data_IF_861581886544
#
_entry.id   IF_861581886544
#
_cell.length_a   1.000
_cell.length_b   1.000
_cell.length_c   1.000
_cell.angle_alpha   90.00
_cell.angle_beta   90.00
_cell.angle_gamma   90.00
#
_symmetry.space_group_name_H-M   'P 1'
#
loop_
_entity.id
_entity.type
_entity.pdbx_description
1 polymer ?
#
# COMPACT_ATOMS: atom_id res chain seq x y z
N UNK A 1 24.13 18.25 0.77
CA UNK A 1 23.66 17.68 1.66
C UNK A 1 21.66 18.38 1.09
N UNK A 2 22.15 19.83 1.31
CA UNK A 2 20.96 20.83 0.73
C UNK A 2 20.42 20.37 -0.18
N UNK A 3 21.25 20.43 -1.16
CA UNK A 3 21.22 20.25 -3.11
C UNK A 3 20.26 18.44 -2.81
N UNK A 4 21.13 17.71 -2.39
CA UNK A 4 19.51 16.61 -2.79
C UNK A 4 18.79 16.58 -1.81
N UNK A 5 18.55 16.82 -0.50
CA UNK A 5 17.09 17.26 -0.23
C UNK A 5 16.11 17.74 -1.15
N UNK A 6 16.72 18.88 -1.61
CA UNK A 6 15.92 19.67 -2.13
C UNK A 6 15.23 18.79 -3.77
N UNK A 7 16.87 18.31 -3.70
CA UNK A 7 16.10 17.20 -5.65
C UNK A 7 14.79 16.01 -4.85
N UNK A 8 15.04 15.66 -3.86
CA UNK A 8 14.43 14.26 -3.09
C UNK A 8 13.06 14.67 -2.74
N UNK A 9 13.04 16.41 -2.20
CA UNK A 9 11.61 16.76 -1.90
C UNK A 9 10.74 16.68 -3.16
N UNK A 10 11.66 17.64 -3.95
CA UNK A 10 10.64 17.66 -5.37
C UNK A 10 10.15 16.92 -6.17
N UNK A 11 10.94 15.91 -6.28
CA UNK A 11 10.97 14.42 -7.13
C UNK A 11 9.84 13.85 -5.99
N UNK A 12 9.78 13.39 -4.77
CA UNK A 12 9.11 12.33 -4.22
C UNK A 12 7.73 13.01 -3.52
N UNK A 13 7.70 14.79 -4.15
CA UNK A 13 6.27 15.56 -3.39
C UNK A 13 6.79 15.27 -1.66
N UNK A 14 7.98 15.65 -0.92
CA UNK A 14 7.91 15.50 0.02
C UNK A 14 8.31 17.03 0.95
N UNK A 15 8.17 17.06 1.96
CA UNK A 15 8.35 18.14 3.26
C UNK A 15 9.85 18.70 3.14
N UNK A 16 11.07 19.89 2.32
CA UNK A 16 12.28 19.77 2.65
C UNK A 16 12.47 20.06 3.77
N UNK A 17 12.36 20.30 4.66
CA UNK A 17 12.83 20.22 5.92
C UNK A 17 12.53 19.34 6.61
N UNK A 18 11.69 18.07 7.01
CA UNK A 18 11.73 16.52 7.52
C UNK A 18 12.98 16.00 5.98
N UNK A 19 12.94 16.15 5.11
CA UNK A 19 13.81 15.39 4.40
C UNK A 19 15.09 15.49 4.60
N UNK A 20 15.59 16.71 4.71
CA UNK A 20 16.84 17.86 5.32
C UNK A 20 17.17 17.11 6.62
N UNK A 21 16.29 17.31 7.71
CA UNK A 21 16.31 17.00 8.47
C UNK A 21 16.98 14.77 8.75
N UNK A 22 16.10 14.06 7.90
CA UNK A 22 16.30 13.02 7.88
C UNK A 22 17.93 12.51 7.24
N UNK A 23 18.58 13.69 6.26
CA UNK A 23 19.92 13.27 5.31
C UNK A 23 20.55 13.89 6.51
N UNK A 24 20.12 14.85 7.29
CA UNK A 24 21.43 15.11 7.81
C UNK A 24 21.62 14.59 9.42
N UNK A 25 20.74 13.60 9.69
CA UNK A 25 20.84 12.91 10.85
C UNK A 25 21.98 11.93 11.04
N UNK A 26 22.60 11.48 11.98
CA UNK A 26 23.97 10.66 12.35
C UNK A 26 23.59 8.96 12.12
N UNK A 27 22.38 8.88 11.55
CA UNK A 27 22.05 7.48 11.51
C UNK A 27 23.08 7.01 10.21
N UNK A 28 23.66 5.88 10.35
CA UNK A 28 24.38 4.98 9.14
C UNK A 28 23.50 4.98 7.73
N UNK A 29 21.93 4.55 7.84
CA UNK A 29 20.79 4.30 7.08
C UNK A 29 19.65 5.20 7.56
N UNK A 30 19.37 5.90 6.40
CA UNK A 30 17.71 6.41 6.75
C UNK A 30 17.13 6.07 5.06
N UNK A 31 15.40 5.74 6.00
CA UNK A 31 14.44 5.57 4.64
C UNK A 31 13.84 6.90 4.15
N UNK A 32 14.13 7.54 3.07
CA UNK A 32 13.50 8.66 2.68
C UNK A 32 12.14 8.69 1.65
N UNK A 33 11.42 7.51 1.07
CA UNK A 33 10.55 6.90 0.74
C UNK A 33 10.08 5.84 0.65
N UNK A 34 9.09 5.28 0.22
CA UNK A 34 8.63 3.99 0.28
C UNK A 34 7.33 3.67 -0.85
N UNK A 35 7.42 2.64 -1.60
CA UNK A 35 6.51 2.46 -2.56
C UNK A 35 6.45 3.52 -3.52
N UNK A 36 7.49 4.09 -4.28
CA UNK A 36 7.62 4.41 -4.74
C UNK A 36 7.04 4.59 -6.43
N UNK A 37 6.41 5.47 -7.26
CA UNK A 37 6.12 4.92 -8.40
C UNK A 37 7.68 4.72 -9.36
N UNK A 38 7.69 4.01 -10.74
CA UNK A 38 8.50 3.75 -11.32
C UNK A 38 8.71 5.18 -12.25
N UNK A 39 7.86 6.15 -12.57
CA UNK A 39 8.12 7.53 -13.29
C UNK A 39 8.88 8.25 -12.22
N UNK A 40 8.93 8.19 -10.55
CA UNK A 40 9.54 8.76 -9.80
C UNK A 40 11.20 8.56 -9.60
N UNK A 41 10.99 7.80 -9.35
CA UNK A 41 12.35 6.25 -9.48
C UNK A 41 13.15 7.23 -10.46
N UNK A 42 12.55 7.02 -12.10
CA UNK A 42 12.81 6.89 -13.16
C UNK A 42 13.94 8.34 -12.78
N UNK A 43 13.21 9.12 -12.90
CA UNK A 43 13.61 10.69 -12.73
C UNK A 43 14.52 10.77 -11.72
N UNK A 44 14.66 10.29 -10.50
CA UNK A 44 15.70 9.88 -9.70
C UNK A 44 16.81 9.64 -10.20
N UNK A 45 16.80 8.55 -11.09
CA UNK A 45 17.95 7.83 -11.56
C UNK A 45 18.84 9.30 -12.39
N UNK A 46 17.93 9.55 -13.40
CA UNK A 46 18.38 10.53 -14.17
C UNK A 46 18.55 11.95 -13.52
N UNK A 47 18.56 11.84 -12.39
CA UNK A 47 18.82 13.27 -11.75
C UNK A 47 20.04 12.99 -11.22
N UNK A 48 20.38 11.76 -10.47
CA UNK A 48 21.48 11.10 -10.08
C UNK A 48 22.72 10.96 -11.04
N UNK A 49 22.39 10.85 -12.16
CA UNK A 49 23.27 10.21 -13.44
C UNK A 49 23.73 11.87 -13.58
N UNK A 50 22.74 12.76 -13.92
CA UNK A 50 23.05 14.40 -14.17
C UNK A 50 24.28 14.90 -13.10
N UNK A 51 24.00 14.53 -12.08
CA UNK A 51 24.66 14.94 -10.71
C UNK A 51 25.92 14.12 -10.54
N UNK A 52 26.07 13.25 -11.08
CA UNK A 52 27.33 12.34 -11.12
C UNK A 52 27.13 11.86 -9.79
N UNK A 53 26.24 11.35 -9.25
CA UNK A 53 26.01 11.01 -7.77
C UNK A 53 25.68 9.31 -7.98
N UNK A 54 26.99 8.60 -7.53
CA UNK A 54 26.99 6.65 -7.59
C UNK A 54 27.12 6.44 -6.10
N UNK A 55 26.87 6.99 -5.38
CA UNK A 55 27.07 6.38 -3.49
C UNK A 55 25.79 7.42 -2.92
N UNK A 56 25.92 6.51 -1.94
CA UNK A 56 24.94 7.76 -0.32
C UNK A 56 23.05 6.97 -0.77
N UNK A 57 22.90 6.89 -2.31
CA UNK A 57 21.38 6.90 -2.57
C UNK A 57 21.25 5.32 -3.09
N UNK A 58 20.21 4.34 -2.44
CA UNK A 58 20.05 3.39 -2.57
C UNK A 58 18.73 3.28 -2.97
N UNK A 59 18.20 2.78 -4.41
CA UNK A 59 16.77 2.35 -4.72
C UNK A 59 16.66 0.65 -4.74
N UNK A 60 16.26 0.11 -3.97
CA UNK A 60 15.44 -0.65 -3.54
C UNK A 60 14.47 -1.51 -4.17
N UNK A 61 13.92 -2.23 -4.86
CA UNK A 61 12.78 -2.81 -5.14
C UNK A 61 11.69 -3.13 -4.11
N UNK A 62 10.67 -2.49 -4.61
CA UNK A 62 9.61 -3.02 -3.37
C UNK A 62 8.12 -3.40 -4.50
N UNK A 63 7.32 -4.27 -3.60
CA UNK A 63 5.83 -4.43 -4.09
C UNK A 63 4.73 -3.33 -3.48
N UNK A 64 4.08 -2.80 -4.33
CA UNK A 64 2.60 -2.04 -3.97
C UNK A 64 1.28 -2.84 -3.90
N UNK A 65 0.29 -2.93 -3.02
CA UNK A 65 -0.78 -3.40 -3.24
C UNK A 65 -1.72 -2.26 -3.96
N UNK A 66 -2.15 -2.52 -5.28
CA UNK A 66 -3.10 -1.78 -6.05
C UNK A 66 -4.36 -2.11 -6.34
N UNK A 67 -5.08 -1.28 -5.61
CA UNK A 67 -6.53 -1.69 -5.86
C UNK A 67 -7.73 -0.60 -7.38
N UNK A 68 -7.60 -1.52 -8.50
CA UNK A 68 -8.00 -0.72 -9.77
C UNK A 68 -9.50 -0.32 -9.69
N UNK A 69 -9.74 -0.58 -8.94
CA UNK A 69 -11.81 -0.12 -8.59
C UNK A 69 -11.81 0.55 -7.44
N UNK A 70 -10.80 1.58 -6.86
CA UNK A 70 -10.57 2.06 -5.96
C UNK A 70 -11.60 2.09 -4.72
N UNK A 71 -12.55 2.27 -4.54
CA UNK A 71 -13.66 1.89 -3.53
C UNK A 71 -14.91 0.80 -3.57
N UNK A 72 -14.33 -0.03 -4.79
CA UNK A 72 -15.85 -0.60 -4.53
C UNK A 72 -15.25 -2.09 -3.75
N UNK A 73 -16.24 -2.28 -3.10
CA UNK A 73 -16.48 -3.16 -1.94
C UNK A 73 -15.05 -2.84 -0.59
N UNK A 74 -15.35 -1.81 -0.22
CA UNK A 74 -14.12 -1.34 0.18
C UNK A 74 -14.16 -2.12 1.66
N UNK A 75 -14.85 -2.32 2.24
CA UNK A 75 -15.14 -2.72 3.55
C UNK A 75 -15.16 -3.90 3.33
N UNK A 76 -14.97 -4.95 2.41
CA UNK A 76 -15.18 -6.03 2.59
C UNK A 76 -13.51 -6.29 2.02
N UNK A 77 -13.21 -6.05 0.77
CA UNK A 77 -11.52 -6.21 0.64
C UNK A 77 -10.60 -5.82 1.77
N UNK A 78 -11.00 -4.88 1.96
CA UNK A 78 -9.95 -4.29 3.02
C UNK A 78 -9.09 -3.43 2.48
N UNK A 79 -7.59 -3.54 3.12
CA UNK A 79 -6.22 -2.32 2.40
C UNK A 79 -5.48 -3.56 2.85
N UNK A 80 -4.04 -2.83 2.46
CA UNK A 80 -3.13 -3.40 3.54
C UNK A 80 -1.85 -2.09 3.65
N UNK A 81 -1.32 -2.19 5.06
CA UNK A 81 -0.23 -0.85 5.29
C UNK A 81 0.99 -0.97 4.68
N UNK A 82 1.79 0.13 4.95
CA UNK A 82 3.12 0.14 4.12
C UNK A 82 3.87 -0.78 4.37
N UNK A 83 4.05 -1.96 4.93
CA UNK A 83 4.71 -3.34 5.07
C UNK A 83 4.11 -4.46 4.14
N UNK A 84 3.32 -4.32 3.51
CA UNK A 84 1.99 -5.12 2.73
C UNK A 84 1.57 -6.14 3.17
N UNK A 85 1.54 -5.59 4.83
CA UNK A 85 0.57 -6.60 5.47
C UNK A 85 -1.25 -6.35 5.74
N UNK A 86 -1.75 -6.85 5.42
CA UNK A 86 -3.51 -6.75 4.90
C UNK A 86 -3.95 -6.23 7.01
N UNK A 87 -4.15 -5.16 6.91
CA UNK A 87 -5.11 -4.35 7.89
C UNK A 87 -5.68 -4.63 8.32
N UNK A 88 -7.12 -4.94 7.32
CA UNK A 88 -8.59 -4.61 7.09
C UNK A 88 -9.45 -5.86 6.27
N UNK A 89 -10.54 -6.58 6.65
CA UNK A 89 -10.92 -6.83 5.27
C UNK A 89 -10.42 -8.18 5.33
N UNK A 90 -10.69 -8.88 3.79
CA UNK A 90 -10.14 -10.00 3.51
C UNK A 90 -8.88 -9.89 3.30
N UNK A 91 -8.06 -8.70 3.11
CA UNK A 91 -6.55 -8.43 2.97
C UNK A 91 -6.33 -8.93 4.72
N UNK A 92 -6.32 -8.57 5.63
CA UNK A 92 -5.99 -9.12 7.08
C UNK A 92 -6.68 -10.22 7.21
N UNK A 93 -7.64 -10.94 6.83
CA UNK A 93 -8.09 -12.27 7.29
C UNK A 93 -7.45 -13.33 6.38
N UNK A 94 -7.01 -12.97 5.51
CA UNK A 94 -6.35 -14.02 4.25
C UNK A 94 -4.84 -13.73 4.45
N UNK A 95 -4.47 -12.50 5.02
CA UNK A 95 -2.96 -12.55 5.14
C UNK A 95 -1.88 -13.46 4.51
N UNK A 96 -2.21 -14.57 5.58
CA UNK A 96 -1.10 -15.26 5.75
C UNK A 96 -1.16 -16.21 4.43
N UNK A 97 -2.21 -15.90 3.74
CA UNK A 97 -2.80 -17.00 2.14
C UNK A 97 -1.85 -16.17 0.80
N UNK A 98 -2.33 -15.01 1.01
CA UNK A 98 -1.95 -13.88 0.21
C UNK A 98 -0.54 -12.81 0.26
N UNK A 99 0.29 -12.93 1.44
CA UNK A 99 1.07 -12.71 1.23
C UNK A 99 2.58 -13.52 1.31
N UNK A 100 3.01 -13.78 0.04
CA UNK A 100 3.93 -14.76 -0.18
C UNK A 100 4.87 -14.70 0.92
N UNK A 101 6.11 -15.81 0.78
CA UNK A 101 7.45 -15.54 1.60
C UNK A 101 8.68 -14.95 0.97
N UNK A 102 9.08 -13.65 1.41
CA UNK A 102 10.23 -12.80 1.04
C UNK A 102 11.60 -13.93 0.83
N UNK A 103 11.98 -13.86 -0.59
CA UNK A 103 13.45 -14.33 -0.66
C UNK A 103 14.30 -13.79 0.50
N UNK A 104 15.43 -13.88 0.47
CA UNK A 104 16.58 -14.34 1.07
C UNK A 104 17.90 -14.37 0.78
N UNK A 105 18.90 -13.72 0.95
CA UNK A 105 20.20 -13.60 0.75
C UNK A 105 21.17 -14.05 1.97
N UNK A 106 21.25 -15.49 1.99
CA UNK A 106 22.06 -15.92 3.15
C UNK A 106 24.04 -15.74 3.24
N UNK A 107 24.50 -14.39 3.26
CA UNK A 107 25.82 -13.89 3.46
C UNK A 107 26.56 -14.31 4.60
N UNK A 108 27.84 -14.96 4.80
CA UNK A 108 28.76 -14.81 6.07
C UNK A 108 29.64 -13.24 5.76
N UNK A 109 29.06 -13.06 7.02
CA UNK A 109 30.23 -11.20 7.33
C UNK A 109 31.33 -12.34 8.34
N UNK A 110 32.46 -11.66 8.41
CA UNK A 110 33.62 -11.63 9.19
C UNK A 110 33.27 -10.60 10.48
N UNK A 111 33.79 -10.45 11.48
CA UNK A 111 33.92 -9.81 12.84
C UNK A 111 34.85 -8.71 12.37
N UNK A 112 35.15 -8.32 11.46
CA UNK A 112 36.02 -6.97 11.04
C UNK A 112 35.13 -5.98 9.88
N UNK A 113 34.00 -6.53 9.55
CA UNK A 113 33.24 -5.60 8.58
C UNK A 113 33.25 -5.93 7.29
N UNK A 114 33.93 -6.75 6.87
CA UNK A 114 34.18 -7.08 5.63
C UNK A 114 33.02 -8.02 4.92
N UNK A 115 32.42 -8.13 3.79
CA UNK A 115 31.73 -9.20 2.95
C UNK A 115 32.96 -9.77 2.42
N UNK A 116 32.51 -10.81 2.71
CA UNK A 116 33.47 -11.76 2.15
C UNK A 116 33.00 -12.51 1.35
N UNK A 117 33.49 -11.92 -0.35
CA UNK A 117 32.95 -12.65 -1.37
C UNK A 117 32.94 -14.16 -1.16
N UNK A 118 32.15 -14.82 -0.59
CA UNK A 118 32.43 -16.32 -0.85
C UNK A 118 30.77 -16.77 -1.66
N UNK A 119 31.53 -17.78 -2.52
CA UNK A 119 31.22 -18.76 -3.60
C UNK A 119 30.12 -19.28 -3.27
N UNK A 120 29.66 -18.89 -1.65
CA UNK A 120 28.69 -19.98 -0.81
C UNK A 120 27.55 -19.04 -0.46
N UNK A 121 26.66 -18.23 -1.10
CA UNK A 121 25.67 -17.13 -1.25
C UNK A 121 24.58 -18.48 -1.21
N UNK A 122 23.83 -18.65 -0.23
CA UNK A 122 22.59 -19.25 -0.15
C UNK A 122 21.74 -18.28 -0.41
N UNK A 123 20.78 -18.23 -2.13
CA UNK A 123 20.00 -17.61 -2.20
C UNK A 123 18.56 -18.87 -2.19
N UNK A 124 17.85 -18.22 -1.29
CA UNK A 124 16.29 -18.31 -1.09
C UNK A 124 15.63 -17.80 -2.23
N UNK A 125 14.84 -18.06 -2.93
CA UNK A 125 14.30 -17.62 -4.41
C UNK A 125 12.63 -17.25 -2.92
N UNK A 126 12.41 -15.71 -3.44
CA UNK A 126 10.87 -15.88 -2.24
C UNK A 126 9.98 -16.75 -3.57
N UNK A 127 8.78 -16.75 -2.39
CA UNK A 127 7.48 -17.51 -2.91
C UNK A 127 6.40 -16.65 -3.02
N UNK A 128 5.80 -16.74 -4.17
CA UNK A 128 4.57 -15.88 -4.29
C UNK A 128 2.88 -16.34 -3.45
N UNK A 129 2.73 -15.36 -2.90
CA UNK A 129 1.06 -15.72 -1.84
C UNK A 129 0.01 -16.36 -3.23
N UNK A 130 -0.69 -16.77 -2.68
CA UNK A 130 -1.86 -17.50 -3.54
C UNK A 130 -3.22 -16.58 -3.69
N UNK A 131 -3.94 -16.32 -5.00
CA UNK A 131 -4.56 -16.07 -5.28
C UNK A 131 -6.13 -16.43 -4.24
N UNK A 132 -6.89 -15.28 -4.00
CA UNK A 132 -8.59 -15.45 -3.79
C UNK A 132 -9.68 -15.11 -4.39
N UNK A 133 -10.25 -16.05 -5.27
CA UNK A 133 -11.48 -15.49 -5.84
C UNK A 133 -12.65 -15.86 -4.66
N UNK A 134 -13.36 -14.83 -5.17
CA UNK A 134 -14.39 -14.52 -4.04
C UNK A 134 -15.57 -14.91 -5.25
N UNK A 135 -17.21 -14.32 -4.66
CA UNK A 135 -18.27 -14.94 -5.06
C UNK A 135 -18.89 -13.62 -5.42
N UNK A 136 -18.60 -12.50 -5.28
CA UNK A 136 -18.81 -11.27 -5.62
C UNK A 136 -18.79 -10.63 -6.59
N UNK A 137 -20.04 -10.62 -7.25
CA UNK A 137 -20.42 -9.47 -8.95
C UNK A 137 -19.99 -8.45 -8.73
N UNK A 138 -18.68 -7.97 -9.58
CA UNK A 138 -18.78 -6.29 -9.36
C UNK A 138 -19.63 -5.64 -10.09
N UNK A 139 -20.68 -5.82 -11.14
CA UNK A 139 -21.63 -5.36 -11.47
C UNK A 139 -22.60 -4.92 -10.36
N UNK A 140 -23.48 -6.62 -9.57
CA UNK A 140 -24.13 -6.14 -8.81
C UNK A 140 -23.84 -5.48 -7.60
N UNK A 141 -22.21 -5.71 -7.05
CA UNK A 141 -21.70 -4.67 -6.01
C UNK A 141 -21.78 -3.50 -5.84
N UNK A 142 -21.46 -2.76 -7.48
CA UNK A 142 -21.48 -1.63 -7.87
C UNK A 142 -22.55 -1.12 -7.87
N UNK A 143 -24.08 -1.63 -8.16
CA UNK A 143 -25.45 -1.14 -8.20
C UNK A 143 -25.92 -0.89 -6.72
N UNK A 144 -25.52 -2.11 -5.66
CA UNK A 144 -25.71 -2.03 -4.65
C UNK A 144 -25.11 -0.80 -3.40
N UNK A 145 -24.18 -0.56 -3.80
CA UNK A 145 -23.49 0.64 -3.30
C UNK A 145 -23.65 1.98 -3.70
N UNK A 146 -23.88 1.50 -5.18
CA UNK A 146 -24.86 3.15 -5.55
C UNK A 146 -26.19 3.81 -4.96
N UNK A 147 -27.17 3.04 -4.69
CA UNK A 147 -28.26 2.60 -4.42
C UNK A 147 -27.92 2.15 -2.75
N UNK A 148 -27.15 1.89 -2.21
CA UNK A 148 -27.10 2.19 -0.55
C UNK A 148 -26.65 3.67 -0.53
N UNK A 149 -25.78 4.17 -0.66
CA UNK A 149 -25.10 5.47 -0.75
C UNK A 149 -26.20 6.66 -1.11
N UNK A 150 -27.34 6.56 -1.98
CA UNK A 150 -28.40 7.13 -2.63
C UNK A 150 -29.30 6.93 -1.15
N UNK A 151 -29.65 6.14 -0.68
CA UNK A 151 -30.31 5.84 0.23
C UNK A 151 -30.44 6.01 1.47
N UNK A 152 -29.20 5.97 1.96
CA UNK A 152 -28.51 6.92 3.19
C UNK A 152 -28.20 8.31 3.28
N UNK A 153 -28.28 8.98 1.86
CA UNK A 153 -28.28 10.17 2.21
C UNK A 153 -29.81 10.95 2.06
N UNK A 154 -30.42 10.26 1.33
CA UNK A 154 -31.73 10.89 0.89
C UNK A 154 -32.67 10.62 2.33
N UNK A 155 -32.56 9.31 3.14
CA UNK A 155 -33.02 9.30 4.74
C UNK A 155 -32.11 10.37 5.46
N UNK A 156 -31.30 10.76 5.44
CA UNK A 156 -30.47 11.46 6.21
C UNK A 156 -29.84 10.61 7.85
N UNK A 157 -29.48 9.34 7.06
CA UNK A 157 -28.92 7.82 8.03
C UNK A 157 -27.37 8.84 8.43
N UNK A 158 -27.35 9.04 9.20
CA UNK A 158 -26.05 9.56 10.01
C UNK A 158 -25.29 8.79 10.32
N UNK A 159 -25.55 7.64 10.97
CA UNK A 159 -25.04 5.99 10.74
C UNK A 159 -24.14 5.14 9.50
N UNK A 160 -24.68 6.10 8.30
CA UNK A 160 -24.81 4.83 6.92
C UNK A 160 -25.43 3.64 7.36
N UNK A 161 -25.03 2.87 6.11
CA UNK A 161 -26.00 1.46 6.11
C UNK A 161 -25.35 0.66 5.44
N UNK A 162 -25.70 -0.90 5.64
CA UNK A 162 -25.00 -2.03 4.75
C UNK A 162 -25.94 -2.89 3.96
N UNK A 163 -25.87 -3.44 3.13
CA UNK A 163 -26.56 -3.80 1.69
C UNK A 163 -25.94 -5.47 1.77
N UNK A 164 -26.48 -6.61 1.81
CA UNK A 164 -25.97 -7.94 1.57
C UNK A 164 -27.23 -8.35 0.87
N UNK A 165 -26.43 -8.59 -0.36
CA UNK A 165 -26.94 -9.76 -1.53
C UNK A 165 -26.63 -11.23 -1.79
N UNK A 166 -27.48 -12.03 -1.77
CA UNK A 166 -26.99 -13.60 -1.89
C UNK A 166 -27.86 -14.44 -2.01
N UNK A 167 -27.54 -15.03 -3.38
CA UNK A 167 -28.21 -16.53 -3.82
C UNK A 167 -28.53 -17.03 -2.89
N UNK A 168 -30.20 -17.50 -2.79
CA UNK A 168 -30.32 -18.65 -2.16
C UNK A 168 -30.35 -19.68 -2.51
N UNK A 169 -30.32 -20.12 -3.50
CA UNK A 169 -30.01 -21.46 -3.83
C UNK A 169 -28.34 -21.99 -3.67
N UNK A 170 -27.69 -20.92 -3.61
CA UNK A 170 -26.07 -21.90 -3.61
C UNK A 170 -25.42 -21.00 -2.28
N UNK A 171 -26.05 -20.36 -1.57
CA UNK A 171 -25.76 -19.37 -0.66
C UNK A 171 -24.12 -18.42 -0.87
N UNK A 172 -23.78 -18.19 -2.32
CA UNK A 172 -23.09 -17.16 -2.82
C UNK A 172 -23.38 -15.82 -2.34
N UNK A 173 -22.67 -15.27 -1.67
CA UNK A 173 -22.57 -13.84 -1.32
C UNK A 173 -22.33 -13.01 -2.81
N UNK A 174 -23.05 -12.70 -3.36
CA UNK A 174 -22.84 -11.59 -4.64
C UNK A 174 -22.81 -10.26 -4.55
N UNK A 175 -23.07 -9.47 -3.02
CA UNK A 175 -22.43 -8.43 -3.23
C UNK A 175 -22.67 -8.32 -1.44
N UNK A 176 -21.90 -7.42 -0.96
CA UNK A 176 -21.73 -6.73 0.72
C UNK A 176 -21.46 -5.25 0.31
N UNK A 177 -22.28 -4.09 0.48
CA UNK A 177 -21.72 -3.42 0.43
C UNK A 177 -21.78 -2.18 1.64
N UNK A 178 -20.96 -1.59 2.13
CA UNK A 178 -21.38 -0.24 3.36
C UNK A 178 -20.89 0.59 3.15
N UNK A 179 -21.56 1.84 3.36
CA UNK A 179 -21.60 3.35 3.61
C UNK A 179 -21.41 3.71 4.87
N UNK A 180 -20.55 4.82 4.94
CA UNK A 180 -19.63 5.37 4.09
C UNK A 180 -18.89 4.43 3.77
N UNK A 181 -18.05 4.20 2.54
CA UNK A 181 -17.35 3.81 2.31
C UNK A 181 -15.58 4.33 2.01
N UNK A 182 -14.88 4.33 1.30
CA UNK A 182 -13.28 4.62 1.46
C UNK A 182 -12.83 3.95 0.15
N UNK A 183 -11.50 5.41 -0.09
CA UNK A 183 -10.72 4.24 -1.06
C UNK A 183 -9.65 3.90 -1.18
N UNK A 184 -9.91 2.27 -1.28
CA UNK A 184 -8.64 1.47 -0.93
C UNK A 184 -6.80 1.67 -1.11
N UNK A 185 -6.72 2.48 -2.02
CA UNK A 185 -5.53 2.98 -2.29
C UNK A 185 -5.20 4.43 -1.45
N UNK A 186 -6.22 4.44 -0.72
CA UNK A 186 -5.84 6.33 0.18
C UNK A 186 -6.72 6.16 1.09
N UNK A 187 -6.44 4.91 2.19
CA UNK A 187 -8.12 4.61 3.15
C UNK A 187 -7.82 5.29 4.66
N UNK A 188 -6.57 6.20 4.62
CA UNK A 188 -6.56 6.92 5.52
C UNK A 188 -7.29 8.39 5.19
N UNK A 189 -7.29 8.64 3.71
CA UNK A 189 -8.28 9.86 3.49
C UNK A 189 -9.39 9.82 3.40
N UNK A 190 -10.66 10.63 4.34
CA UNK A 190 -11.78 10.38 4.30
C UNK A 190 -12.15 10.84 2.24
N UNK A 191 -13.31 10.79 1.82
CA UNK A 191 -13.50 11.14 0.30
C UNK A 191 -15.02 11.68 0.69
N UNK A 192 -15.88 11.21 1.84
CA UNK A 192 -17.13 11.97 2.00
C UNK A 192 -17.63 12.60 3.15
N UNK A 193 -17.00 12.16 3.91
CA UNK A 193 -16.66 12.86 5.61
C UNK A 193 -15.94 13.60 5.95
N UNK A 194 -16.26 15.02 6.76
CA UNK A 194 -15.04 15.43 7.22
C UNK A 194 -14.16 14.48 8.17
N UNK A 195 -12.81 14.36 8.12
CA UNK A 195 -12.28 14.06 8.60
C UNK A 195 -12.01 13.72 10.29
N UNK A 196 -12.51 14.97 11.10
CA UNK A 196 -12.88 14.92 12.48
C UNK A 196 -14.49 13.87 12.51
N UNK A 197 -15.37 13.80 11.70
CA UNK A 197 -16.38 12.66 12.05
C UNK A 197 -15.86 11.07 11.25
N UNK A 198 -14.88 10.87 10.39
CA UNK A 198 -14.46 10.12 9.85
C UNK A 198 -13.94 8.81 11.18
N UNK A 199 -12.99 9.59 11.92
CA UNK A 199 -12.31 9.10 13.12
C UNK A 199 -13.12 8.93 14.33
N UNK A 200 -14.31 9.23 14.17
CA UNK A 200 -15.42 8.36 15.42
C UNK A 200 -16.79 7.22 14.88
N UNK A 201 -16.39 6.80 13.60
CA UNK A 201 -16.42 5.44 13.41
C UNK A 201 -15.62 4.49 13.40
#
# INVERSE_FOLDING_TARGET
REKVAKSLSDIFELEYEDTLNKISSDNSFVIIAKKVEKDKVDRLREWMKKEEIYTGINIDEDTKRYYPYDNLASSLIGFCNDDNQGSEGLEYYWNSTLTGTSGRIVTSTDAISGLIPDENQTYIAPQNGSDLTLTIDANIQSIAEKYLKQGCIENEASRGGNVIIMDPNTGDILAMATYPDYNLNSPYTPTHIDSKEWNKL
#
